data_IF_518497937744
#
_entry.id   IF_518497937744
#
_cell.length_a   1.000
_cell.length_b   1.000
_cell.length_c   1.000
_cell.angle_alpha   90.00
_cell.angle_beta   90.00
_cell.angle_gamma   90.00
#
_symmetry.space_group_name_H-M   'P 1'
#
loop_
_entity.id
_entity.type
_entity.pdbx_description
1 polymer ?
#
# COMPACT_ATOMS: atom_id res chain seq x y z
N UNK A 1 -16.37 3.69 9.29
CA UNK A 1 -15.48 3.38 8.29
C UNK A 1 -14.35 4.29 8.35
N UNK A 2 -13.16 4.16 7.77
CA UNK A 2 -12.20 5.16 7.35
C UNK A 2 -12.40 6.03 6.05
N UNK A 3 -12.41 6.88 6.12
CA UNK A 3 -12.26 8.19 5.18
C UNK A 3 -11.47 8.70 4.30
N UNK A 4 -10.08 7.96 5.01
CA UNK A 4 -8.96 8.17 4.21
C UNK A 4 -8.78 7.18 3.66
N UNK A 5 -9.12 7.21 2.28
CA UNK A 5 -9.10 6.47 1.29
C UNK A 5 -7.78 6.42 0.59
N UNK A 6 -6.40 7.30 0.52
CA UNK A 6 -5.26 7.25 -0.17
C UNK A 6 -4.34 8.02 1.29
N UNK A 7 -2.91 7.49 1.30
CA UNK A 7 -1.70 7.77 1.79
C UNK A 7 -1.67 9.36 2.01
N UNK A 8 -1.50 9.85 0.74
CA UNK A 8 -1.46 11.05 0.67
C UNK A 8 -2.39 11.88 1.44
N UNK A 9 -3.94 11.31 1.92
CA UNK A 9 -4.84 12.36 2.62
C UNK A 9 -4.91 12.30 3.78
N UNK A 10 -3.85 10.96 4.56
CA UNK A 10 -3.47 11.57 5.85
C UNK A 10 -3.32 12.29 6.72
N UNK A 11 -3.88 13.27 7.25
CA UNK A 11 -3.48 14.54 8.15
C UNK A 11 -4.41 14.70 9.67
N UNK A 12 -3.73 15.37 10.61
CA UNK A 12 -4.00 15.23 11.72
C UNK A 12 -5.80 15.98 11.80
N UNK A 13 -6.05 16.51 10.59
CA UNK A 13 -7.24 17.30 11.02
C UNK A 13 -7.96 15.90 10.46
N UNK A 14 -7.81 15.26 9.65
CA UNK A 14 -8.72 14.29 8.80
C UNK A 14 -8.74 13.12 10.31
N UNK A 15 -7.43 12.67 10.71
CA UNK A 15 -7.76 11.85 11.76
C UNK A 15 -8.02 12.16 13.08
N UNK A 16 -8.72 13.32 13.20
CA UNK A 16 -9.16 13.92 14.25
C UNK A 16 -10.69 13.98 14.02
N UNK A 17 -11.22 13.87 12.58
CA UNK A 17 -13.28 13.47 12.49
C UNK A 17 -12.87 12.35 12.06
N UNK A 18 -12.20 11.50 11.94
CA UNK A 18 -12.21 9.89 11.59
C UNK A 18 -12.35 9.43 13.50
N UNK A 19 -11.28 9.83 14.05
CA UNK A 19 -11.53 9.22 15.44
C UNK A 19 -13.03 9.36 16.30
N UNK A 20 -13.62 10.35 16.07
CA UNK A 20 -14.94 10.54 16.36
C UNK A 20 -16.06 9.04 16.53
N UNK A 21 -16.04 8.65 15.03
CA UNK A 21 -17.17 6.73 15.40
C UNK A 21 -16.23 6.23 16.08
N UNK A 22 -14.77 6.00 15.94
CA UNK A 22 -14.04 5.03 16.40
C UNK A 22 -14.24 5.40 17.70
N UNK A 23 -13.21 6.07 18.61
CA UNK A 23 -13.79 7.07 19.74
C UNK A 23 -14.90 6.19 20.75
N UNK A 24 -16.02 5.99 19.99
CA UNK A 24 -17.47 5.45 20.39
C UNK A 24 -17.21 3.91 20.38
N UNK A 25 -17.03 3.55 19.13
CA UNK A 25 -16.55 2.40 19.15
C UNK A 25 -15.50 1.41 20.00
N UNK A 26 -14.32 2.37 20.54
CA UNK A 26 -13.34 1.50 21.13
C UNK A 26 -13.94 1.81 22.68
N UNK A 27 -14.66 2.71 23.03
CA UNK A 27 -15.01 2.90 24.15
C UNK A 27 -16.46 1.93 24.78
N UNK A 28 -16.92 1.22 23.32
CA UNK A 28 -17.94 -0.02 23.76
C UNK A 28 -17.31 -1.25 24.18
N UNK A 29 -15.90 -1.62 23.03
CA UNK A 29 -15.24 -2.69 23.27
C UNK A 29 -14.10 -2.37 24.14
N UNK A 30 -13.34 -1.89 24.74
CA UNK A 30 -12.12 -1.50 25.06
C UNK A 30 -12.46 -0.60 25.95
N UNK A 31 -12.39 -1.71 27.76
CA UNK A 31 -12.43 -1.03 29.09
C UNK A 31 -11.52 -0.53 29.77
N UNK A 32 -10.65 0.60 30.41
CA UNK A 32 -9.44 1.11 31.02
C UNK A 32 -9.71 0.51 32.22
N UNK A 33 -8.92 -0.54 32.88
CA UNK A 33 -7.58 -0.40 32.13
C UNK A 33 -7.56 -1.75 31.28
N UNK A 34 -6.65 -1.24 29.73
CA UNK A 34 -6.38 -2.11 28.20
C UNK A 34 -5.28 -3.11 28.74
N UNK A 35 -5.62 -4.24 28.50
CA UNK A 35 -4.46 -5.49 28.03
C UNK A 35 -4.01 -5.22 26.99
N UNK A 36 -2.75 -6.32 26.89
CA UNK A 36 -1.97 -6.00 25.58
C UNK A 36 -2.87 -6.79 24.29
N UNK A 37 -3.79 -7.95 25.04
CA UNK A 37 -4.53 -8.87 24.17
C UNK A 37 -5.84 -7.88 23.95
N UNK A 38 -6.65 -6.83 24.77
CA UNK A 38 -7.18 -6.46 24.01
C UNK A 38 -6.95 -5.17 23.04
N UNK A 39 -5.61 -4.82 23.07
CA UNK A 39 -5.04 -3.35 21.98
C UNK A 39 -5.14 -4.40 20.64
N UNK A 40 -4.03 -6.17 20.58
CA UNK A 40 -3.92 -6.75 19.67
C UNK A 40 -5.19 -7.28 19.44
N UNK A 41 -6.54 -7.83 19.40
CA UNK A 41 -7.55 -8.31 19.25
C UNK A 41 -8.07 -6.77 18.50
N UNK A 42 -8.31 -5.20 19.00
CA UNK A 42 -8.71 -4.10 17.91
C UNK A 42 -7.38 -3.89 17.33
N UNK A 43 -6.40 -3.81 16.65
CA UNK A 43 -5.40 -3.95 15.92
C UNK A 43 -5.10 -4.91 14.68
N UNK A 44 -5.50 -5.95 14.94
CA UNK A 44 -5.62 -7.12 14.25
C UNK A 44 -5.67 -7.19 12.80
N UNK A 45 -6.85 -5.98 12.74
CA UNK A 45 -6.93 -6.42 10.80
C UNK A 45 -6.01 -5.07 10.66
N UNK A 46 -4.49 -4.20 11.16
CA UNK A 46 -4.29 -3.63 10.66
C UNK A 46 -2.74 -4.41 10.74
N UNK A 47 -2.35 -5.47 11.26
CA UNK A 47 -1.29 -6.28 11.35
C UNK A 47 -0.65 -6.89 10.13
N UNK A 48 0.72 -6.45 9.87
CA UNK A 48 1.67 -7.39 8.63
C UNK A 48 1.85 -8.44 8.94
N UNK A 49 1.41 -9.26 7.55
CA UNK A 49 1.78 -10.87 7.66
C UNK A 49 2.95 -11.10 6.78
N UNK A 50 3.55 -12.21 6.84
CA UNK A 50 4.45 -12.76 5.95
C UNK A 50 4.15 -12.75 4.87
N UNK A 51 3.22 -12.95 4.11
CA UNK A 51 2.44 -13.20 2.94
C UNK A 51 1.95 -12.21 2.27
N UNK A 52 2.08 -10.77 2.70
CA UNK A 52 2.04 -9.36 2.54
C UNK A 52 3.37 -9.20 2.24
N UNK A 53 4.38 -9.52 2.66
CA UNK A 53 5.79 -9.62 2.12
C UNK A 53 6.39 -9.76 1.26
N UNK A 54 5.84 -11.37 1.29
CA UNK A 54 6.42 -12.61 0.19
C UNK A 54 5.50 -11.95 -1.50
N UNK A 55 4.31 -11.26 -1.36
CA UNK A 55 3.44 -11.59 -2.59
C UNK A 55 4.12 -10.07 -3.21
N UNK A 56 5.18 -9.34 -2.21
CA UNK A 56 5.70 -7.90 -2.99
C UNK A 56 7.17 -8.30 -3.33
N UNK A 57 7.85 -9.61 -2.80
CA UNK A 57 8.90 -9.58 -3.36
C UNK A 57 9.27 -10.64 -4.68
N UNK A 58 7.80 -11.49 -4.77
CA UNK A 58 7.68 -12.11 -6.26
C UNK A 58 7.24 -11.31 -7.16
N UNK A 59 6.37 -10.01 -6.98
CA UNK A 59 6.41 -8.82 -7.70
C UNK A 59 7.78 -8.61 -8.17
N UNK A 60 8.41 -7.90 -7.33
CA UNK A 60 9.99 -7.30 -7.46
C UNK A 60 10.91 -8.58 -8.63
N UNK A 61 11.02 -9.68 -8.04
CA UNK A 61 11.61 -10.77 -9.06
C UNK A 61 11.13 -10.91 -10.12
N UNK A 62 9.39 -10.31 -10.72
CA UNK A 62 9.04 -10.53 -11.94
C UNK A 62 9.32 -9.21 -12.44
N UNK A 63 9.77 -8.00 -11.92
CA UNK A 63 10.00 -6.81 -12.44
C UNK A 63 10.99 -6.77 -13.62
N UNK A 64 12.04 -7.46 -13.07
CA UNK A 64 13.28 -6.69 -14.10
C UNK A 64 12.87 -7.48 -15.44
N UNK A 65 12.94 -9.18 -15.04
CA UNK A 65 12.54 -10.18 -16.29
C UNK A 65 11.94 -9.66 -17.14
N UNK A 66 10.24 -8.98 -17.06
CA UNK A 66 9.68 -7.99 -17.93
C UNK A 66 10.08 -6.81 -18.11
N UNK A 67 11.10 -6.16 -17.78
CA UNK A 67 11.53 -4.75 -18.09
C UNK A 67 12.51 -5.33 -19.26
N UNK A 68 13.09 -6.55 -19.53
CA UNK A 68 14.43 -7.12 -19.83
C UNK A 68 13.60 -7.95 -21.11
N UNK A 69 12.74 -8.27 -21.14
CA UNK A 69 11.57 -9.21 -21.96
C UNK A 69 11.10 -7.85 -23.28
N UNK A 70 10.61 -6.88 -22.49
CA UNK A 70 9.97 -5.43 -23.09
C UNK A 70 10.72 -4.62 -23.89
N UNK A 71 12.07 -4.91 -23.17
CA UNK A 71 13.40 -3.81 -23.46
C UNK A 71 14.14 -4.84 -25.11
N UNK A 72 13.43 -6.35 -25.23
CA UNK A 72 14.01 -7.05 -26.29
C UNK A 72 13.21 -6.61 -27.29
N UNK A 73 11.78 -6.97 -27.23
CA UNK A 73 10.79 -6.61 -28.50
C UNK A 73 11.00 -5.46 -28.81
N UNK A 74 11.32 -3.99 -28.12
CA UNK A 74 11.49 -2.75 -28.46
C UNK A 74 13.02 -2.99 -29.57
N UNK A 75 13.93 -3.61 -29.16
CA UNK A 75 15.37 -3.46 -30.07
C UNK A 75 15.25 -4.37 -30.96
N UNK A 76 14.37 -5.47 -31.14
CA UNK A 76 13.61 -6.37 -33.06
C UNK A 76 13.67 -5.24 -33.33
N UNK A 77 12.67 -3.88 -33.09
CA UNK A 77 12.26 -3.59 -34.14
C UNK A 77 11.35 -4.24 -35.43
N UNK A 78 10.52 -5.20 -34.97
CA UNK A 78 9.06 -5.85 -35.55
C UNK A 78 8.60 -4.91 -36.20
N UNK A 79 7.70 -4.99 -37.20
CA UNK A 79 7.00 -4.02 -37.88
C UNK A 79 5.31 -4.51 -36.96
N UNK A 80 5.56 -5.85 -36.36
CA UNK A 80 4.26 -6.72 -35.68
C UNK A 80 3.80 -5.72 -34.41
N UNK A 81 5.06 -5.27 -33.93
CA UNK A 81 4.60 -4.61 -32.46
C UNK A 81 3.96 -3.03 -32.70
N UNK A 82 3.81 -2.50 -32.13
CA UNK A 82 3.37 -1.17 -32.02
C UNK A 82 4.76 -0.24 -30.88
N UNK A 83 6.01 0.48 -31.23
CA UNK A 83 6.96 0.51 -30.05
C UNK A 83 6.51 1.65 -29.66
N UNK A 84 5.41 2.27 -30.01
CA UNK A 84 5.59 3.59 -28.55
C UNK A 84 4.71 3.11 -27.85
N UNK A 85 3.72 1.81 -27.74
CA UNK A 85 3.07 1.39 -27.02
C UNK A 85 4.10 0.22 -25.97
N UNK A 86 5.12 -0.40 -26.79
CA UNK A 86 6.25 -1.01 -25.84
C UNK A 86 6.95 -0.02 -24.79
N UNK A 87 7.13 1.38 -25.79
CA UNK A 87 8.04 1.91 -24.71
C UNK A 87 7.48 2.63 -23.90
N UNK A 88 6.20 3.28 -23.52
CA UNK A 88 5.32 3.25 -22.85
C UNK A 88 5.07 2.46 -21.63
N UNK A 89 5.42 1.14 -22.27
CA UNK A 89 4.99 0.07 -21.18
C UNK A 89 5.94 -0.06 -20.22
N UNK A 90 7.36 0.22 -20.92
CA UNK A 90 8.53 0.11 -20.15
C UNK A 90 8.87 1.37 -19.41
N UNK A 91 8.46 2.36 -19.53
CA UNK A 91 8.52 3.50 -18.92
C UNK A 91 7.42 3.91 -17.56
N UNK A 92 6.35 3.15 -17.77
CA UNK A 92 5.53 2.91 -16.56
C UNK A 92 6.01 1.64 -15.61
N UNK A 93 6.68 0.94 -16.14
CA UNK A 93 7.26 -0.23 -15.65
C UNK A 93 8.19 -0.12 -14.88
N UNK A 94 9.37 0.53 -15.35
CA UNK A 94 10.57 1.10 -14.06
C UNK A 94 10.23 2.00 -13.07
N UNK A 95 9.21 3.07 -12.87
CA UNK A 95 8.51 3.06 -11.99
C UNK A 95 8.61 2.44 -10.76
N UNK A 96 8.10 0.79 -10.93
CA UNK A 96 7.96 0.16 -9.62
C UNK A 96 8.76 -0.36 -8.90
N UNK A 97 9.90 -0.39 -9.57
CA UNK A 97 11.10 -1.59 -8.95
C UNK A 97 11.42 -1.12 -7.61
N UNK A 98 12.04 0.07 -7.51
CA UNK A 98 12.13 0.67 -6.22
C UNK A 98 11.86 1.30 -5.44
N UNK A 99 10.38 2.10 -5.65
CA UNK A 99 9.58 2.13 -4.62
C UNK A 99 8.93 0.59 -3.46
N UNK A 100 8.86 -0.37 -4.80
CA UNK A 100 8.22 -1.67 -4.00
C UNK A 100 9.80 -2.72 -3.40
N UNK A 101 10.73 -2.52 -3.65
CA UNK A 101 11.87 -2.75 -2.66
C UNK A 101 11.79 -1.78 -1.48
N UNK A 102 11.61 -0.15 -1.48
CA UNK A 102 11.44 0.58 0.08
C UNK A 102 10.28 0.14 0.56
N UNK A 103 9.13 -0.78 -0.53
CA UNK A 103 8.10 -1.13 0.66
C UNK A 103 8.51 -2.25 1.21
N UNK A 104 8.49 -3.33 0.50
CA UNK A 104 9.12 -4.45 1.69
C UNK A 104 10.28 -4.22 2.72
N UNK A 105 11.39 -3.40 2.34
CA UNK A 105 12.02 -2.76 4.02
C UNK A 105 11.37 -2.55 5.06
N UNK A 106 10.26 -1.16 4.50
CA UNK A 106 9.06 -1.06 5.71
C UNK A 106 8.28 -1.91 6.06
N UNK A 107 8.10 -3.14 5.30
CA UNK A 107 7.00 -3.42 5.94
C UNK A 107 7.67 -4.96 6.85
N UNK A 108 9.07 -5.29 6.51
CA UNK A 108 9.93 -5.95 7.29
C UNK A 108 10.38 -5.14 8.77
N UNK A 109 10.19 -3.99 8.59
CA UNK A 109 10.78 -3.41 10.18
C UNK A 109 9.58 -3.34 10.50
N UNK A 110 8.33 -3.16 10.08
CA UNK A 110 7.28 -3.27 10.67
C UNK A 110 6.62 -4.30 11.01
N UNK A 111 7.10 -5.55 10.25
CA UNK A 111 6.69 -6.80 10.87
C UNK A 111 7.46 -7.07 12.34
N UNK A 112 8.35 -6.94 12.25
CA UNK A 112 9.53 -6.54 13.33
C UNK A 112 9.55 -6.59 14.67
N UNK A 113 8.52 -5.06 14.35
CA UNK A 113 8.40 -4.96 15.62
C UNK A 113 6.61 -3.94 16.42
N UNK A 114 5.74 -5.11 15.53
CA UNK A 114 4.53 -4.83 15.53
C UNK A 114 4.05 -5.66 17.11
N UNK A 115 4.36 -6.18 17.46
CA UNK A 115 3.97 -7.43 18.56
C UNK A 115 5.09 -6.28 20.44
N UNK A 116 5.91 -5.24 19.96
CA UNK A 116 6.31 -4.96 21.12
C UNK A 116 5.78 -3.08 20.69
N UNK A 117 5.17 -3.21 19.28
CA UNK A 117 4.74 -2.06 19.72
C UNK A 117 2.78 -2.24 20.31
N UNK A 118 2.30 -3.42 20.12
CA UNK A 118 1.32 -3.62 20.79
C UNK A 118 1.51 -4.33 22.26
N UNK A 119 2.47 -4.41 23.02
CA UNK A 119 2.62 -4.82 24.43
C UNK A 119 2.98 -2.98 24.70
N UNK A 120 4.09 -2.36 24.61
CA UNK A 120 4.26 -1.21 24.88
C UNK A 120 2.80 -0.23 24.90
N UNK A 121 1.87 -0.46 23.99
CA UNK A 121 0.74 0.53 23.46
C UNK A 121 0.26 0.29 24.79
N UNK A 122 -0.24 -1.19 25.59
CA UNK A 122 -0.93 -0.97 26.92
C UNK A 122 -0.68 -0.31 27.52
N UNK A 123 0.52 -0.22 28.20
CA UNK A 123 0.91 0.38 29.63
C UNK A 123 0.97 1.66 29.04
N UNK A 124 1.44 2.22 28.31
CA UNK A 124 1.65 3.78 27.96
C UNK A 124 -0.16 4.29 27.58
N UNK A 125 -1.08 3.87 27.36
CA UNK A 125 -2.65 4.11 27.22
C UNK A 125 -3.19 4.01 28.59
N UNK A 126 -2.92 2.98 29.55
CA UNK A 126 -3.32 2.86 30.82
C UNK A 126 -2.88 4.60 31.79
N UNK A 127 -1.08 4.36 31.18
CA UNK A 127 -1.00 5.78 32.34
C UNK A 127 -1.09 7.03 31.85
N UNK A 128 -1.97 7.55 30.79
CA UNK A 128 -2.48 8.74 30.26
C UNK A 128 -3.24 9.11 31.40
N UNK A 129 -4.20 8.95 31.58
CA UNK A 129 -5.55 9.27 32.57
C UNK A 129 -4.64 9.74 34.02
N UNK A 130 -3.47 9.44 34.23
CA UNK A 130 -3.14 9.50 35.70
C UNK A 130 -1.60 10.85 35.60
N UNK A 131 -1.73 11.22 34.01
CA UNK A 131 -0.32 12.28 33.89
C UNK A 131 -1.15 13.93 34.37
N UNK A 132 -0.05 14.02 35.29
CA UNK A 132 -0.68 15.55 36.24
C UNK A 132 0.20 16.44 35.84
N UNK A 133 1.85 16.16 35.77
CA UNK A 133 2.51 17.22 35.15
C UNK A 133 2.97 17.07 33.82
N UNK A 134 3.66 18.29 33.24
CA UNK A 134 3.83 18.99 32.35
C UNK A 134 5.16 17.72 31.64
N UNK A 135 6.09 17.47 32.83
CA UNK A 135 7.00 16.12 32.15
C UNK A 135 6.64 15.07 32.26
N UNK A 136 5.71 14.73 33.03
CA UNK A 136 4.94 13.07 32.80
C UNK A 136 4.44 13.57 31.45
N UNK A 137 3.58 14.26 30.69
CA UNK A 137 3.08 14.69 29.38
C UNK A 137 3.47 14.79 28.62
N UNK A 138 4.90 15.39 28.36
CA UNK A 138 6.11 15.67 27.74
C UNK A 138 6.71 14.31 27.20
N UNK A 139 6.64 13.50 28.41
CA UNK A 139 7.48 11.85 28.29
C UNK A 139 6.87 11.13 27.69
N UNK A 140 5.34 10.76 27.79
CA UNK A 140 3.88 10.26 27.25
C UNK A 140 3.99 10.51 25.97
N UNK A 141 3.99 11.51 25.57
CA UNK A 141 3.79 12.14 24.45
C UNK A 141 5.25 11.74 23.21
N UNK A 142 6.65 11.49 24.15
CA UNK A 142 7.66 11.31 23.08
C UNK A 142 7.39 10.03 23.32
N UNK A 143 7.19 9.31 23.77
CA UNK A 143 6.59 7.99 23.74
C UNK A 143 5.71 7.23 22.12
N UNK A 144 4.38 7.94 22.50
CA UNK A 144 3.78 8.08 21.93
C UNK A 144 3.95 8.21 20.26
N UNK A 145 4.98 9.19 19.77
CA UNK A 145 5.82 9.96 18.35
C UNK A 145 6.41 8.98 18.17
N UNK A 146 7.35 8.28 18.95
CA UNK A 146 7.99 7.10 18.49
C UNK A 146 7.50 6.10 18.28
N UNK A 147 6.32 6.35 18.07
CA UNK A 147 4.89 4.84 17.51
C UNK A 147 4.70 5.47 16.36
N UNK A 148 4.33 6.76 16.55
CA UNK A 148 3.92 7.08 14.75
C UNK A 148 4.73 7.66 14.36
N UNK A 149 6.20 7.50 14.36
CA UNK A 149 7.22 8.22 13.30
C UNK A 149 7.18 6.47 12.91
N UNK A 150 7.32 5.37 13.43
CA UNK A 150 7.61 4.42 12.86
C UNK A 150 6.33 4.03 11.93
N UNK A 151 5.51 4.05 12.43
CA UNK A 151 4.02 3.55 11.33
C UNK A 151 4.12 4.22 10.07
N UNK A 152 4.35 6.16 10.79
CA UNK A 152 4.04 7.09 9.49
C UNK A 152 5.08 7.29 8.57
N UNK A 153 6.80 6.95 9.00
CA UNK A 153 8.06 6.59 8.27
C UNK A 153 8.17 8.80 8.47
N UNK A 154 8.27 9.52 9.24
CA UNK A 154 8.15 10.41 9.39
C UNK A 154 8.04 11.28 10.56
N UNK A 155 8.26 12.38 11.20
CA UNK A 155 8.23 12.92 12.20
C UNK A 155 6.97 13.43 12.66
N UNK A 156 5.94 13.49 11.43
CA UNK A 156 4.68 14.66 11.51
C UNK A 156 3.56 13.39 11.33
N UNK A 157 2.22 14.22 11.57
CA UNK A 157 1.08 13.40 11.07
C UNK A 157 1.12 13.17 9.71
N UNK A 158 1.35 13.25 8.92
CA UNK A 158 0.53 12.58 7.95
C UNK A 158 1.79 10.99 7.45
N UNK A 159 1.21 10.37 6.22
CA UNK A 159 2.12 9.46 5.80
C UNK A 159 3.18 9.71 4.81
N UNK A 160 4.65 9.61 4.93
CA UNK A 160 5.37 9.72 3.90
C UNK A 160 5.39 8.15 2.95
N UNK A 161 4.80 8.63 1.72
CA UNK A 161 4.86 7.51 0.88
C UNK A 161 5.69 7.55 -0.62
N UNK A 162 6.12 9.13 -0.52
CA UNK A 162 7.10 9.25 -1.71
C UNK A 162 7.99 8.64 -2.64
N UNK A 163 8.71 7.50 -1.75
CA UNK A 163 9.00 6.57 -1.79
C UNK A 163 9.10 5.43 -2.00
N UNK A 164 7.75 4.76 -1.97
CA UNK A 164 7.05 4.16 -1.62
C UNK A 164 6.07 3.64 -2.44
N UNK A 165 5.02 2.36 -2.61
CA UNK A 165 4.07 2.04 -3.15
C UNK A 165 2.82 3.11 -2.76
N UNK A 166 2.39 3.76 -3.49
CA UNK A 166 1.18 4.26 -3.23
C UNK A 166 0.19 4.68 -4.44
N UNK A 167 -1.13 5.48 -4.52
CA UNK A 167 -2.10 5.05 -5.39
C UNK A 167 -1.79 5.51 -6.98
N UNK A 168 -0.81 5.99 -7.65
CA UNK A 168 -0.18 5.96 -8.59
C UNK A 168 0.27 5.15 -9.17
N UNK A 169 0.91 4.20 -8.64
CA UNK A 169 1.55 2.74 -9.05
C UNK A 169 -0.14 1.51 -9.49
N UNK A 170 -0.71 2.00 -8.37
CA UNK A 170 -1.72 0.70 -8.64
C UNK A 170 -2.63 1.06 -9.75
N UNK A 171 -3.40 2.32 -9.88
CA UNK A 171 -3.18 3.08 -11.41
C UNK A 171 -2.79 3.01 -12.44
N UNK A 172 -1.40 2.65 -12.23
CA UNK A 172 -0.68 2.52 -13.54
C UNK A 172 -0.47 1.00 -14.07
N UNK A 173 -0.59 0.03 -12.76
CA UNK A 173 -0.78 -1.75 -12.86
C UNK A 173 -2.10 -1.82 -13.40
N UNK A 174 -3.22 -1.32 -12.80
CA UNK A 174 -4.61 -1.25 -13.45
C UNK A 174 -4.42 -1.26 -15.23
N UNK A 175 -4.01 0.75 -15.53
CA UNK A 175 -3.75 0.50 -16.89
C UNK A 175 -3.30 -0.34 -17.67
N UNK A 176 -2.39 -0.74 -17.03
CA UNK A 176 -1.24 -1.51 -17.77
C UNK A 176 -2.06 -3.15 -18.19
N UNK A 177 -2.80 -4.04 -17.51
CA UNK A 177 -3.46 -4.85 -17.30
C UNK A 177 -4.77 -4.71 -18.26
N UNK A 178 -5.58 -3.67 -18.11
CA UNK A 178 -6.76 -3.36 -19.01
C UNK A 178 -6.07 -3.17 -20.53
N UNK A 179 -5.04 -2.47 -20.79
CA UNK A 179 -4.44 -2.33 -21.91
C UNK A 179 -3.97 -3.27 -22.60
N UNK A 180 -3.12 -4.44 -21.99
CA UNK A 180 -2.64 -5.85 -22.57
C UNK A 180 -4.35 -6.43 -22.90
N UNK A 181 -4.98 -6.58 -22.34
CA UNK A 181 -5.85 -7.64 -22.49
C UNK A 181 -6.89 -7.34 -23.70
N UNK A 182 -6.41 -6.27 -24.14
CA UNK A 182 -7.32 -5.56 -26.07
C UNK A 182 -6.20 -5.79 -26.99
N UNK A 183 -4.70 -6.39 -26.79
CA UNK A 183 -3.81 -6.46 -27.60
C UNK A 183 -3.32 -5.28 -27.70
N UNK A 184 -2.72 -4.70 -27.16
CA UNK A 184 -1.93 -2.69 -27.05
C UNK A 184 -0.73 -2.76 -27.45
N UNK A 185 0.21 -4.39 -27.65
CA UNK A 185 1.39 -4.41 -27.45
C UNK A 185 1.62 -4.58 -29.41
N UNK A 186 0.59 -4.96 -30.10
CA UNK A 186 0.80 -4.96 -31.47
C UNK A 186 0.46 -4.26 -32.13
N UNK A 187 0.94 -3.93 -33.20
CA UNK A 187 0.81 -2.78 -34.35
C UNK A 187 -0.85 -3.04 -34.72
N UNK A 188 -1.49 -1.94 -34.97
CA UNK A 188 -3.13 -2.24 -35.31
C UNK A 188 -3.28 -1.68 -36.71
N UNK A 189 -3.79 -2.47 -37.83
CA UNK A 189 -3.69 -1.82 -38.95
C UNK A 189 -4.51 -0.91 -39.41
N UNK A 190 -4.61 0.00 -40.42
CA UNK A 190 -5.68 0.99 -40.98
C UNK A 190 -6.65 0.51 -41.56
N UNK A 191 -6.60 -1.05 -41.76
CA UNK A 191 -7.89 -1.35 -42.24
C UNK A 191 -8.72 -2.17 -41.05
N UNK A 192 -7.72 -2.63 -39.68
CA UNK A 192 -8.12 -3.32 -39.03
C UNK A 192 -8.65 -2.07 -37.55
N UNK A 193 -8.25 -0.87 -38.06
CA UNK A 193 -8.85 0.36 -37.42
C UNK A 193 -10.45 0.71 -37.62
N UNK A 194 -10.29 0.95 -38.99
CA UNK A 194 -11.38 1.08 -39.95
C UNK A 194 -12.90 0.24 -39.76
N UNK A 195 -12.10 -1.11 -40.01
CA UNK A 195 -13.30 -2.13 -39.68
C UNK A 195 -13.78 -2.64 -37.86
N UNK A 196 -13.40 -1.76 -37.50
CA UNK A 196 -13.48 -1.84 -35.81
C UNK A 196 -12.87 -3.16 -35.06
N UNK A 197 -11.84 -3.94 -35.81
CA UNK A 197 -11.85 -5.24 -35.43
C UNK A 197 -11.75 -5.51 -34.30
N UNK A 198 -11.78 -5.99 -33.64
CA UNK A 198 -11.49 -6.90 -32.22
C UNK A 198 -10.14 -7.54 -31.71
N UNK A 199 -9.68 -7.61 -30.81
CA UNK A 199 -8.31 -8.10 -30.76
C UNK A 199 -8.32 -9.98 -31.48
N UNK A 200 -9.69 -10.03 -31.04
CA UNK A 200 -9.72 -11.67 -31.31
C UNK A 200 -9.58 -12.61 -33.02
N UNK A 201 -10.03 -10.79 -33.57
CA UNK A 201 -10.01 -11.18 -34.62
C UNK A 201 -8.12 -10.98 -35.21
N UNK A 202 -7.87 -9.72 -34.45
CA UNK A 202 -6.62 -9.46 -35.18
C UNK A 202 -5.32 -10.39 -34.78
N UNK A 203 -5.88 -11.44 -33.71
CA UNK A 203 -4.65 -12.41 -33.43
C UNK A 203 -4.82 -13.63 -34.69
N UNK A 204 -5.63 -13.89 -35.16
CA UNK A 204 -5.20 -14.41 -36.51
C UNK A 204 -4.14 -14.19 -36.85
N UNK A 205 -3.42 -12.96 -37.44
CA UNK A 205 -2.30 -12.67 -38.12
C UNK A 205 -1.19 -13.10 -37.52
N UNK A 206 -1.06 -12.57 -36.18
CA UNK A 206 0.29 -12.78 -35.29
C UNK A 206 0.32 -14.54 -35.36
N UNK A 207 1.45 -14.24 -35.37
CA UNK A 207 2.64 -15.53 -35.02
C UNK A 207 2.53 -15.92 -33.62
N UNK A 208 2.00 -17.30 -33.53
CA UNK A 208 1.97 -18.00 -32.27
C UNK A 208 3.23 -17.99 -31.46
N UNK A 209 4.25 -17.37 -31.90
CA UNK A 209 5.48 -17.16 -30.85
C UNK A 209 5.56 -16.07 -29.98
N UNK A 210 4.63 -15.23 -31.21
CA UNK A 210 4.43 -13.39 -30.74
C UNK A 210 3.59 -13.51 -29.81
N UNK A 211 2.75 -14.20 -30.00
CA UNK A 211 1.33 -14.52 -28.89
C UNK A 211 1.79 -14.91 -27.79
N UNK A 212 3.11 -15.95 -27.47
CA UNK A 212 3.38 -16.68 -26.25
C UNK A 212 4.36 -15.66 -25.11
N UNK A 213 4.77 -14.85 -26.52
CA UNK A 213 6.05 -14.09 -25.62
C UNK A 213 4.96 -12.40 -24.88
N UNK A 214 3.95 -12.19 -25.54
CA UNK A 214 3.03 -11.44 -25.33
C UNK A 214 2.51 -11.69 -24.01
N UNK A 215 1.78 -13.21 -24.01
CA UNK A 215 1.37 -13.54 -22.55
C UNK A 215 2.02 -14.13 -21.21
N UNK A 216 3.26 -14.50 -21.60
CA UNK A 216 4.71 -14.82 -20.83
C UNK A 216 5.16 -13.08 -20.09
N UNK A 217 4.91 -11.94 -20.24
CA UNK A 217 4.89 -10.47 -20.21
C UNK A 217 3.94 -10.29 -19.35
N UNK A 218 2.76 -10.83 -19.88
CA UNK A 218 0.80 -10.19 -19.52
C UNK A 218 0.85 -10.88 -17.93
N UNK A 219 1.42 -12.29 -17.94
CA UNK A 219 1.37 -12.64 -16.83
C UNK A 219 2.42 -12.71 -15.51
N UNK A 220 3.93 -12.19 -15.98
CA UNK A 220 4.53 -10.96 -15.20
C UNK A 220 3.78 -10.00 -14.62
N UNK A 221 3.31 -9.07 -15.44
CA UNK A 221 2.45 -7.84 -15.27
C UNK A 221 1.55 -8.16 -14.09
N UNK A 222 0.99 -9.22 -14.14
CA UNK A 222 -0.38 -9.66 -13.59
C UNK A 222 0.58 -9.86 -11.88
N UNK A 223 1.38 -10.60 -11.38
CA UNK A 223 2.40 -11.02 -10.24
C UNK A 223 2.59 -9.88 -9.81
N UNK A 224 3.16 -8.78 -11.04
CA UNK A 224 3.75 -7.27 -10.26
C UNK A 224 2.33 -6.02 -9.98
N UNK A 225 1.43 -6.99 -10.23
CA UNK A 225 0.22 -5.59 -9.87
C UNK A 225 0.02 -6.49 -8.88
N UNK A 226 -0.69 -7.85 -8.76
CA UNK A 226 -0.83 -8.26 -7.39
C UNK A 226 0.33 -7.85 -5.96
N UNK A 227 0.90 -7.77 -6.63
CA UNK A 227 2.15 -7.43 -5.13
C UNK A 227 2.26 -5.83 -5.04
N UNK A 228 1.79 -4.86 -6.00
CA UNK A 228 1.97 -3.76 -5.97
C UNK A 228 0.45 -3.00 -4.87
N UNK A 229 -0.91 -4.15 -5.39
CA UNK A 229 -1.71 -3.76 -4.61
C UNK A 229 -1.97 -4.18 -3.20
N UNK A 230 -1.27 -5.55 -3.24
CA UNK A 230 -0.76 -6.15 -1.91
C UNK A 230 -0.11 -4.87 -0.73
N UNK A 231 1.36 -4.60 -1.28
CA UNK A 231 1.83 -3.48 -1.48
C UNK A 231 1.32 -2.26 -0.47
N UNK A 232 0.32 -1.71 -1.23
CA UNK A 232 -0.34 -0.55 -1.17
C UNK A 232 -1.84 -0.85 -0.03
N UNK A 233 -1.99 -2.14 0.25
CA UNK A 233 -3.00 -2.57 0.77
C UNK A 233 -2.37 -2.47 2.40
N UNK A 234 -1.26 -3.29 2.54
CA UNK A 234 -0.45 -3.37 3.43
C UNK A 234 -0.27 -1.77 4.11
N UNK A 235 0.27 -0.69 3.17
CA UNK A 235 0.20 0.88 3.58
C UNK A 235 -0.63 1.53 4.01
N UNK A 236 -2.15 1.19 3.25
CA UNK A 236 -3.16 1.40 4.11
C UNK A 236 -3.73 0.89 5.75
N UNK A 237 -3.00 -0.31 5.72
CA UNK A 237 -3.61 -1.46 7.41
C UNK A 237 -2.63 0.09 8.47
N UNK A 238 -1.29 0.68 8.12
CA UNK A 238 -0.60 1.17 8.54
C UNK A 238 -1.41 2.86 8.91
N UNK A 239 -1.92 3.07 7.80
CA UNK A 239 -2.52 4.29 7.76
C UNK A 239 -3.44 4.06 9.18
N UNK A 240 -4.02 3.13 9.09
CA UNK A 240 -5.56 2.40 9.69
C UNK A 240 -4.85 2.15 11.18
N UNK A 241 -3.83 1.74 11.17
CA UNK A 241 -3.22 1.67 12.50
C UNK A 241 -3.17 2.99 13.32
N UNK A 242 -2.46 3.52 12.27
CA UNK A 242 -2.13 5.31 12.92
C UNK A 242 -3.23 5.92 13.67
N UNK A 243 -4.52 5.59 12.81
CA UNK A 243 -5.61 6.15 13.28
C UNK A 243 -6.96 5.83 14.39
N UNK A 244 -6.94 4.11 14.35
CA UNK A 244 -6.84 3.12 15.59
C UNK A 244 -6.03 3.77 17.01
N UNK A 245 -5.14 3.76 16.65
CA UNK A 245 -4.25 4.52 17.97
C UNK A 245 -4.22 5.89 18.55
N UNK A 246 -4.38 6.61 17.06
CA UNK A 246 -4.98 8.07 17.92
C UNK A 246 -5.76 8.07 18.82
N UNK A 247 -7.04 7.00 18.07
CA UNK A 247 -8.66 6.83 19.05
C UNK A 247 -8.39 6.63 20.39
N UNK A 248 -7.15 6.02 20.36
CA UNK A 248 -7.37 4.95 21.88
C UNK A 248 -6.79 6.18 22.90
N UNK A 249 -5.45 6.58 22.04
CA UNK A 249 -5.26 8.27 22.68
C UNK A 249 -6.22 9.09 23.38
N UNK A 250 -7.03 9.60 22.32
CA UNK A 250 -8.24 10.58 22.79
C UNK A 250 -8.91 10.07 23.60
N UNK A 251 -9.21 8.81 23.64
CA UNK A 251 -10.10 8.12 24.53
C UNK A 251 -9.79 8.10 26.13
N UNK A 252 -8.43 7.57 25.76
CA UNK A 252 -8.00 7.89 27.27
C UNK A 252 -7.52 9.25 28.05
N UNK A 253 -7.32 10.51 26.75
CA UNK A 253 -7.31 11.88 27.66
C UNK A 253 -8.14 12.22 27.92
N UNK A 254 -9.84 11.59 27.25
CA UNK A 254 -11.10 12.11 27.94
C UNK A 254 -11.47 11.96 28.88
N UNK A 255 -11.05 10.62 29.28
CA UNK A 255 -10.97 10.38 31.00
C UNK A 255 -10.49 10.97 32.19
N UNK A 256 -9.69 11.63 31.99
CA UNK A 256 -9.12 12.90 32.58
C UNK A 256 -9.88 13.98 32.99
N UNK A 257 -10.92 14.01 32.24
CA UNK A 257 -12.03 15.60 31.97
C UNK A 257 -13.32 14.62 32.87
N UNK A 258 -13.46 13.84 33.08
CA UNK A 258 -14.68 13.24 33.02
C UNK A 258 -14.24 12.31 35.07
N UNK A 259 -14.26 14.00 36.20
CA UNK A 259 -13.93 13.18 37.55
C UNK A 259 -16.18 12.72 37.69
N UNK A 260 -16.07 11.56 37.97
CA UNK A 260 -16.87 11.13 38.97
C UNK A 260 -15.34 11.27 40.52
#
# INVERSE_FOLDING_TARGET
MLYVHRLSDLNMRLADIESIEFVREIRAKMNLPVSPTSIYEYLSSCLISEQDIEAAEQALEAANPALEQLSSILLRKDSLHEPINILRTLQMLKQVPEPLANNIRYLKEILSMQAQLINDSAPLLNSIPALKTAEEKKKANAALSGFFEKILRNKDFYFRHIDIIYEAHTSIMNSLEESMSKGYFFHVTLEEELGKADFAQITCRIPAESLAEAEEIRQKLRTIKQGVETAYKANMKMVTCAVLLYSCIKLANARQGSDF
#
